data_IF_639220977523
#
_entry.id   IF_639220977523
#
_cell.length_a   1.000
_cell.length_b   1.000
_cell.length_c   1.000
_cell.angle_alpha   90.00
_cell.angle_beta   90.00
_cell.angle_gamma   90.00
#
_symmetry.space_group_name_H-M   'P 1'
#
loop_
_entity.id
_entity.type
_entity.pdbx_description
1 polymer ?
#
# COMPACT_ATOMS: atom_id res chain seq x y z
N UNK A 1 13.03 12.79 2.70
CA UNK A 1 13.58 11.63 3.03
C UNK A 1 13.13 10.93 3.86
N UNK A 2 12.70 9.48 3.66
CA UNK A 2 11.62 8.51 4.65
C UNK A 2 13.07 7.96 5.60
N UNK A 3 12.39 7.48 6.37
CA UNK A 3 13.66 6.98 8.27
C UNK A 3 13.79 5.64 7.26
N UNK A 4 14.49 5.72 8.56
CA UNK A 4 15.00 4.19 8.71
C UNK A 4 13.65 3.58 9.50
N UNK A 5 13.59 2.30 8.93
CA UNK A 5 12.49 0.89 9.56
C UNK A 5 13.53 0.59 11.16
N UNK A 6 12.52 0.07 12.30
CA UNK A 6 12.59 0.22 13.58
C UNK A 6 13.86 -0.75 13.86
N UNK A 7 13.85 -1.58 12.62
CA UNK A 7 15.23 -3.03 13.41
C UNK A 7 15.62 -3.54 11.97
N UNK A 8 16.70 -4.06 11.86
CA UNK A 8 17.53 -4.87 10.81
C UNK A 8 16.14 -6.08 10.76
N UNK A 9 15.67 -6.51 11.76
CA UNK A 9 14.70 -7.71 11.44
C UNK A 9 13.31 -7.20 10.67
N UNK A 10 12.85 -5.69 10.74
CA UNK A 10 11.98 -5.32 10.39
C UNK A 10 12.28 -5.22 8.71
N UNK A 11 13.58 -4.81 9.00
CA UNK A 11 14.07 -4.34 6.85
C UNK A 11 14.01 -5.56 6.42
N UNK A 12 14.57 -6.44 6.46
CA UNK A 12 14.74 -8.06 5.70
C UNK A 12 13.49 -8.46 5.64
N UNK A 13 12.72 -8.82 7.02
CA UNK A 13 11.15 -9.18 6.71
C UNK A 13 10.60 -8.49 5.17
N UNK A 14 10.67 -7.00 5.40
CA UNK A 14 9.99 -6.26 3.92
C UNK A 14 10.92 -6.47 2.81
N UNK A 15 11.82 -7.04 2.93
CA UNK A 15 12.41 -7.07 1.32
C UNK A 15 12.67 -8.23 1.36
N UNK A 16 12.46 -9.35 2.15
CA UNK A 16 11.39 -10.70 1.68
C UNK A 16 10.05 -10.62 0.79
N UNK A 17 9.36 -9.16 1.42
CA UNK A 17 7.83 -9.48 0.74
C UNK A 17 7.80 -9.16 -0.94
N UNK A 18 8.99 -7.74 -0.63
CA UNK A 18 9.16 -7.50 -1.95
C UNK A 18 9.79 -8.66 -3.21
N UNK A 19 10.60 -9.56 -2.72
CA UNK A 19 11.16 -10.16 -2.99
C UNK A 19 9.99 -11.36 -3.54
N UNK A 20 9.32 -11.93 -2.84
CA UNK A 20 7.60 -12.52 -2.90
C UNK A 20 7.09 -11.87 -4.36
N UNK A 21 6.66 -10.43 -4.10
CA UNK A 21 6.21 -9.62 -4.96
C UNK A 21 6.58 -9.99 -6.56
N UNK A 22 8.12 -9.92 -6.53
CA UNK A 22 8.63 -10.02 -8.05
C UNK A 22 8.64 -11.41 -8.18
N UNK A 23 8.88 -12.38 -7.33
CA UNK A 23 8.45 -13.79 -7.83
C UNK A 23 6.83 -14.25 -8.21
N UNK A 24 5.63 -13.50 -7.73
CA UNK A 24 4.40 -13.70 -8.03
C UNK A 24 4.12 -12.95 -9.11
N UNK A 25 5.29 -12.15 -10.13
CA UNK A 25 5.05 -11.72 -11.13
C UNK A 25 4.77 -10.37 -11.24
N UNK A 26 4.33 -9.66 -10.11
CA UNK A 26 4.46 -8.23 -10.07
C UNK A 26 5.13 -6.97 -10.38
N UNK A 27 4.97 -6.23 -11.33
CA UNK A 27 5.45 -5.22 -11.98
C UNK A 27 5.70 -4.18 -11.15
N UNK A 28 7.28 -4.10 -10.75
CA UNK A 28 7.95 -3.26 -9.82
C UNK A 28 8.19 -1.82 -10.71
N UNK A 29 7.27 -0.88 -10.13
CA UNK A 29 7.20 0.27 -10.58
C UNK A 29 8.56 1.21 -10.54
N UNK A 30 8.55 1.44 -9.01
CA UNK A 30 9.76 2.09 -8.65
C UNK A 30 10.48 1.09 -7.38
N UNK A 31 11.59 1.41 -6.77
CA UNK A 31 12.11 1.32 -5.74
C UNK A 31 12.34 -0.59 -5.16
N UNK A 32 12.17 -0.45 -4.12
CA UNK A 32 12.42 -2.50 -4.42
C UNK A 32 14.16 -3.30 -3.70
N UNK A 33 14.20 -1.93 -3.38
CA UNK A 33 15.80 -2.25 -2.57
C UNK A 33 16.18 -1.37 -1.36
N UNK A 34 17.27 -1.94 -1.06
CA UNK A 34 17.77 -1.47 0.66
C UNK A 34 18.87 0.16 0.26
N UNK A 35 18.65 0.91 1.04
CA UNK A 35 19.49 2.22 0.48
C UNK A 35 20.60 2.36 1.40
N UNK A 36 21.80 2.62 0.58
CA UNK A 36 22.47 3.11 2.01
C UNK A 36 23.10 4.77 1.92
N UNK A 37 22.56 5.48 2.70
CA UNK A 37 22.90 6.88 2.65
C UNK A 37 24.11 7.47 2.82
N UNK A 38 25.11 6.46 2.88
CA UNK A 38 26.71 7.10 3.29
C UNK A 38 26.83 7.69 4.57
N UNK A 39 27.94 7.85 4.88
CA UNK A 39 28.74 9.02 5.70
C UNK A 39 28.04 8.59 7.13
N UNK A 40 27.71 9.03 7.61
CA UNK A 40 27.15 9.04 9.59
C UNK A 40 25.83 7.55 9.46
N UNK A 41 25.45 7.74 8.58
CA UNK A 41 23.78 7.32 8.05
C UNK A 41 24.36 5.59 7.65
N UNK A 42 25.54 5.45 7.40
CA UNK A 42 25.73 3.88 6.54
C UNK A 42 25.69 2.89 7.32
N UNK A 43 24.89 2.04 6.74
CA UNK A 43 24.52 0.67 7.50
C UNK A 43 23.11 0.57 8.31
N UNK A 44 22.47 1.59 8.32
CA UNK A 44 21.50 2.00 8.75
C UNK A 44 20.60 1.09 8.44
N UNK A 45 19.07 1.15 8.67
CA UNK A 45 18.07 -0.15 8.20
C UNK A 45 16.44 1.39 7.30
N UNK A 46 17.36 1.38 6.30
CA UNK A 46 17.14 2.18 4.90
C UNK A 46 16.46 1.40 4.04
N UNK A 47 15.30 1.75 3.21
CA UNK A 47 14.91 1.76 2.04
C UNK A 47 14.36 2.42 1.15
N UNK A 48 14.55 1.93 -0.19
CA UNK A 48 13.32 3.10 -1.36
C UNK A 48 12.28 2.42 -1.03
N UNK A 49 10.92 3.69 -1.14
CA UNK A 49 9.93 3.49 -0.89
C UNK A 49 9.42 2.84 -2.67
N UNK A 50 8.74 1.56 -2.24
CA UNK A 50 8.35 0.80 -3.35
C UNK A 50 6.91 0.76 -3.67
N UNK A 51 7.01 0.76 -5.16
CA UNK A 51 5.45 0.85 -5.74
C UNK A 51 5.17 -0.73 -7.11
N UNK A 52 4.22 -1.60 -6.08
CA UNK A 52 3.59 -2.55 -6.85
C UNK A 52 2.52 -2.68 -7.85
N UNK A 53 2.95 -2.95 -9.14
CA UNK A 53 1.66 -2.90 -10.16
C UNK A 53 1.44 -4.61 -9.94
N UNK A 54 -0.28 -4.98 -9.98
CA UNK A 54 -0.20 -6.50 -9.64
C UNK A 54 -1.55 -6.48 -9.48
N UNK A 55 -1.92 -7.89 -8.86
CA UNK A 55 -3.56 -7.73 -8.73
C UNK A 55 -3.90 -8.31 -7.45
N UNK A 56 -4.94 -8.35 -7.04
CA UNK A 56 -5.40 -8.79 -5.25
C UNK A 56 -5.21 -9.92 -5.18
N UNK A 57 -4.99 -11.09 -6.05
CA UNK A 57 -4.89 -12.35 -5.43
C UNK A 57 -3.36 -12.50 -4.89
N UNK A 58 -1.80 -11.55 -5.27
CA UNK A 58 -0.69 -11.54 -4.80
C UNK A 58 -0.67 -11.48 -3.36
N UNK A 59 0.52 -12.45 -2.51
CA UNK A 59 0.67 -11.89 -1.37
C UNK A 59 0.59 -10.31 -0.68
N UNK A 60 1.67 -9.78 -1.76
CA UNK A 60 1.88 -8.11 -1.53
C UNK A 60 0.81 -7.46 -1.19
N UNK A 61 -0.62 -7.91 -1.56
CA UNK A 61 -1.77 -6.85 -1.67
C UNK A 61 -2.91 -7.53 -0.74
N UNK A 62 -2.43 -8.79 -0.23
CA UNK A 62 -3.05 -9.41 0.97
C UNK A 62 -2.52 -9.83 2.15
N UNK A 63 -1.39 -9.83 2.41
CA UNK A 63 -0.48 -9.50 3.81
C UNK A 63 0.21 -8.35 4.16
N UNK A 64 -0.10 -7.98 5.40
CA UNK A 64 0.49 -6.77 6.13
C UNK A 64 2.01 -6.59 5.88
N UNK A 65 2.48 -5.81 5.23
CA UNK A 65 4.16 -5.89 5.13
C UNK A 65 4.65 -5.03 6.04
N UNK A 66 4.01 -4.28 6.65
CA UNK A 66 4.79 -2.80 7.33
C UNK A 66 5.98 -2.31 6.81
N UNK A 67 5.86 -1.98 5.61
CA UNK A 67 7.15 -1.08 5.17
C UNK A 67 6.88 -0.01 4.10
N UNK A 68 7.51 0.83 3.88
CA UNK A 68 7.23 1.36 2.90
C UNK A 68 7.19 0.82 1.26
N UNK A 69 5.92 0.50 1.24
CA UNK A 69 5.48 -0.40 0.04
C UNK A 69 3.74 -0.38 -0.17
N UNK A 70 3.88 0.24 -1.55
CA UNK A 70 2.63 -0.16 -1.88
C UNK A 70 2.49 -0.33 -3.06
N UNK A 71 1.16 -1.42 -2.95
CA UNK A 71 0.05 -2.53 -3.62
C UNK A 71 -0.86 -1.83 -5.04
N UNK A 72 -0.31 -1.49 -6.33
CA UNK A 72 -1.59 -0.64 -6.85
C UNK A 72 -1.90 -1.95 -8.15
N UNK A 73 -3.46 -1.83 -8.02
CA UNK A 73 -4.58 -2.41 -8.74
C UNK A 73 -5.25 -1.06 -9.79
N UNK A 74 -5.31 -2.02 -10.91
CA UNK A 74 -6.94 -1.43 -11.35
C UNK A 74 -8.55 -2.01 -11.20
N UNK A 75 -9.29 -1.14 -11.41
CA UNK A 75 -10.57 -1.43 -11.74
C UNK A 75 -11.23 -0.99 -12.72
N UNK A 76 -12.20 -1.95 -13.17
CA UNK A 76 -13.27 -1.42 -14.21
C UNK A 76 -14.31 -0.05 -13.86
N UNK A 77 -14.94 -0.87 -12.60
CA UNK A 77 -16.29 -0.14 -12.32
C UNK A 77 -16.16 -0.14 -10.80
N UNK A 78 -17.28 0.06 -10.05
CA UNK A 78 -17.43 0.47 -9.02
C UNK A 78 -17.63 -0.75 -8.01
N UNK A 79 -18.48 -1.34 -8.79
CA UNK A 79 -18.70 -3.05 -8.11
C UNK A 79 -17.62 -3.98 -7.98
N UNK A 80 -16.62 -3.92 -8.83
CA UNK A 80 -15.28 -4.46 -8.74
C UNK A 80 -14.55 -3.81 -7.85
N UNK A 81 -14.23 -2.36 -7.98
CA UNK A 81 -13.73 -1.72 -6.89
C UNK A 81 -14.02 -2.16 -5.55
N UNK A 82 -14.92 -2.51 -4.99
CA UNK A 82 -16.15 -3.11 -3.58
C UNK A 82 -15.67 -3.97 -3.32
N UNK A 83 -15.05 -5.32 -4.65
CA UNK A 83 -15.00 -6.14 -4.39
C UNK A 83 -13.86 -6.75 -3.99
N UNK A 84 -12.84 -5.85 -4.84
CA UNK A 84 -11.23 -6.11 -4.40
C UNK A 84 -10.85 -5.42 -2.94
N UNK A 85 -11.86 -4.55 -2.86
CA UNK A 85 -11.31 -3.51 -1.38
C UNK A 85 -12.33 -4.17 -0.13
N UNK A 86 -13.19 -5.57 -0.62
CA UNK A 86 -13.55 -6.09 0.46
C UNK A 86 -13.11 -7.46 0.58
N UNK A 87 -12.09 -7.89 -0.42
CA UNK A 87 -11.84 -9.24 -0.57
C UNK A 87 -10.63 -9.15 0.17
N UNK A 88 -10.55 -8.98 1.74
CA UNK A 88 -9.08 -9.11 2.87
C UNK A 88 -9.95 -9.47 4.37
N UNK A 89 -8.87 -10.22 5.00
CA UNK A 89 -9.32 -10.62 5.73
C UNK A 89 -9.46 -9.34 6.90
N UNK A 90 -8.69 -8.44 6.64
CA UNK A 90 -8.55 -6.92 7.79
C UNK A 90 -9.87 -5.89 7.59
N UNK A 91 -9.86 -5.46 8.51
CA UNK A 91 -10.98 -4.64 8.84
C UNK A 91 -10.58 -2.93 9.68
N UNK A 92 -9.47 -2.36 9.22
CA UNK A 92 -9.04 -1.21 9.75
C UNK A 92 -9.28 0.28 9.55
N UNK A 93 -8.94 0.15 8.15
CA UNK A 93 -9.45 1.49 7.28
C UNK A 93 -9.22 1.63 6.36
N UNK A 94 -9.91 2.74 5.34
CA UNK A 94 -9.94 3.02 4.02
C UNK A 94 -10.66 4.27 3.87
N UNK A 95 -10.10 4.69 2.40
CA UNK A 95 -10.09 6.07 1.80
C UNK A 95 -10.53 5.98 0.25
N UNK A 96 -11.63 6.57 0.06
CA UNK A 96 -12.12 6.91 -1.15
C UNK A 96 -11.80 8.26 -1.71
N UNK A 97 -11.40 8.95 -2.99
CA UNK A 97 -11.09 9.76 -3.39
C UNK A 97 -11.88 10.02 -4.84
N UNK A 98 -13.43 10.43 -4.56
CA UNK A 98 -14.26 11.12 -6.08
C UNK A 98 -14.48 12.53 -5.96
N UNK A 99 -14.88 13.06 -6.94
CA UNK A 99 -15.99 14.12 -6.98
C UNK A 99 -17.16 14.05 -7.30
N UNK A 100 -18.12 12.54 -7.18
CA UNK A 100 -19.14 12.19 -7.11
C UNK A 100 -19.70 12.23 -5.75
N UNK A 101 -20.51 13.01 -4.62
CA UNK A 101 -21.17 12.59 -3.91
C UNK A 101 -21.60 11.38 -3.48
N UNK A 102 -22.56 10.93 -3.90
CA UNK A 102 -23.11 9.34 -4.12
C UNK A 102 -22.43 8.53 -4.17
N UNK A 103 -21.32 8.76 -5.17
CA UNK A 103 -20.30 7.71 -4.91
C UNK A 103 -19.92 7.50 -3.50
N UNK A 104 -19.18 8.88 -2.65
CA UNK A 104 -18.56 8.81 -1.40
C UNK A 104 -19.62 8.43 -0.26
N UNK A 105 -21.17 8.26 -0.47
CA UNK A 105 -22.53 8.28 0.07
C UNK A 105 -22.45 6.82 0.08
N UNK A 106 -22.24 6.05 -0.95
CA UNK A 106 -22.59 4.68 -1.65
C UNK A 106 -21.27 3.95 -0.54
N UNK A 107 -19.94 4.66 -0.80
CA UNK A 107 -19.15 3.90 -0.37
C UNK A 107 -18.77 3.64 1.03
N UNK A 108 -19.36 4.53 2.09
CA UNK A 108 -19.62 5.09 2.92
C UNK A 108 -20.28 3.66 3.82
N UNK A 109 -21.74 3.51 3.24
CA UNK A 109 -22.35 2.49 3.76
C UNK A 109 -22.43 0.66 3.16
N UNK A 110 -21.39 0.26 2.23
CA UNK A 110 -21.10 -0.35 1.77
C UNK A 110 -19.73 -0.79 2.40
N UNK A 111 -18.97 -0.21 3.25
CA UNK A 111 -17.88 -0.54 3.86
C UNK A 111 -17.62 -1.11 5.23
N UNK A 112 -17.26 -1.90 5.50
CA UNK A 112 -17.86 -2.86 6.70
C UNK A 112 -16.80 -2.05 7.75
N UNK A 113 -15.76 -1.39 7.55
CA UNK A 113 -14.75 -0.42 8.49
C UNK A 113 -14.66 1.02 8.40
N UNK A 114 -13.87 1.49 9.66
CA UNK A 114 -13.58 2.67 9.38
C UNK A 114 -13.57 3.63 8.21
N UNK A 115 -14.55 4.53 7.51
CA UNK A 115 -14.20 4.84 6.35
C UNK A 115 -13.73 6.54 6.43
N UNK A 116 -12.77 6.87 6.13
CA UNK A 116 -12.69 8.29 5.92
C UNK A 116 -12.66 8.98 4.63
N UNK A 117 -13.23 10.32 4.10
CA UNK A 117 -12.98 10.92 2.91
C UNK A 117 -13.37 12.56 3.53
N UNK A 118 -12.99 13.47 2.26
CA UNK A 118 -13.18 14.95 1.89
C UNK A 118 -14.02 15.15 1.15
N UNK A 119 -14.61 16.18 1.29
CA UNK A 119 -15.45 16.47 0.64
C UNK A 119 -14.48 18.10 -0.42
N UNK A 120 -13.56 18.63 0.37
CA UNK A 120 -12.86 19.00 -0.34
C UNK A 120 -11.30 19.02 0.45
N UNK A 121 -10.54 19.82 -0.28
CA UNK A 121 -9.15 19.49 -0.68
C UNK A 121 -8.58 19.59 0.75
N UNK A 122 -8.13 18.68 1.87
CA UNK A 122 -7.68 19.06 3.25
C UNK A 122 -6.32 19.48 3.30
N UNK A 123 -5.15 19.46 2.43
CA UNK A 123 -3.72 19.38 1.88
C UNK A 123 -3.30 17.84 2.45
N UNK A 124 -2.38 17.89 1.60
CA UNK A 124 -1.48 16.14 1.55
C UNK A 124 -1.43 15.90 2.58
N UNK A 125 -1.65 14.32 3.61
CA UNK A 125 -1.81 13.64 4.48
C UNK A 125 -0.06 13.15 3.78
#
# INVERSE_FOLDING_TARGET
MIGAQSSNDQLEKILSYIDIGKQEGAKLLIGGERSDLGGELSGGFYMQPTVFEGNNSMRIFQEEIFGSVLSLTSFKDYDEAIDIANDTLYGLGAGVWSRSADTLDHYQQTKNLLVSYAEGPMGFF
#
